data_IF_782421927028
#
_entry.id   IF_782421927028
#
_cell.length_a   1.000
_cell.length_b   1.000
_cell.length_c   1.000
_cell.angle_alpha   90.00
_cell.angle_beta   90.00
_cell.angle_gamma   90.00
#
_symmetry.space_group_name_H-M   'P 1'
#
loop_
_entity.id
_entity.type
_entity.pdbx_description
1 polymer ?
#
# COMPACT_ATOMS: atom_id res chain seq x y z
N UNK A 1 26.04 -56.99 -5.32
CA UNK A 1 25.11 -56.18 -4.39
C UNK A 1 25.42 -54.44 -4.64
N UNK A 2 25.36 -53.90 -5.93
CA UNK A 2 25.61 -52.46 -5.85
C UNK A 2 24.45 -51.46 -4.74
N UNK A 3 24.44 -51.07 -3.89
CA UNK A 3 23.88 -50.02 -2.83
C UNK A 3 23.96 -49.03 -3.83
N UNK A 4 22.53 -48.62 -4.46
CA UNK A 4 22.50 -47.46 -5.26
C UNK A 4 22.33 -46.11 -3.79
N UNK A 5 22.80 -45.09 -3.48
CA UNK A 5 22.70 -43.94 -3.00
C UNK A 5 21.50 -43.96 -3.18
N UNK A 6 20.38 -43.83 -2.54
CA UNK A 6 19.54 -42.66 -2.52
C UNK A 6 19.54 -41.56 -2.32
N UNK A 7 20.02 -40.85 -2.99
CA UNK A 7 19.90 -39.19 -2.66
C UNK A 7 18.84 -38.60 -1.68
N UNK A 8 19.03 -38.30 -0.53
CA UNK A 8 18.36 -37.59 0.16
C UNK A 8 17.66 -36.47 -0.92
N UNK A 9 16.66 -36.44 -0.91
CA UNK A 9 16.46 -35.59 -1.80
C UNK A 9 15.73 -34.98 -0.75
N UNK A 10 16.84 -33.79 -0.77
CA UNK A 10 16.54 -32.17 0.36
C UNK A 10 15.33 -31.79 0.32
N UNK A 11 14.35 -32.06 0.84
CA UNK A 11 12.85 -31.28 0.84
C UNK A 11 12.99 -30.07 0.53
N UNK A 12 12.59 -29.28 0.20
CA UNK A 12 13.02 -27.40 0.05
C UNK A 12 12.14 -26.96 1.27
N UNK A 13 12.67 -26.01 1.88
CA UNK A 13 12.07 -25.73 3.05
C UNK A 13 11.75 -24.03 2.90
N UNK A 14 10.45 -24.02 3.27
CA UNK A 14 9.39 -22.57 2.73
C UNK A 14 9.04 -22.24 4.24
N UNK A 15 9.83 -20.94 4.56
CA UNK A 15 9.60 -19.92 6.06
C UNK A 15 8.68 -19.05 5.51
N UNK A 16 7.66 -19.03 6.11
CA UNK A 16 6.50 -18.14 6.23
C UNK A 16 6.61 -17.41 7.34
N UNK A 17 7.09 -15.76 7.41
CA UNK A 17 7.38 -15.24 8.60
C UNK A 17 6.70 -14.28 9.10
N UNK A 18 5.46 -14.16 8.55
CA UNK A 18 4.11 -13.02 8.78
C UNK A 18 2.66 -13.71 8.36
N UNK A 19 2.22 -14.34 8.85
CA UNK A 19 1.06 -15.47 8.42
C UNK A 19 -0.27 -14.28 8.85
N UNK A 20 -0.23 -13.82 10.13
CA UNK A 20 -1.31 -13.07 10.41
C UNK A 20 -1.53 -11.24 10.12
N UNK A 21 -0.42 -11.20 8.80
CA UNK A 21 -0.84 -10.28 7.68
C UNK A 21 -1.48 -10.31 6.75
N UNK A 22 -1.79 -11.69 6.31
CA UNK A 22 -2.44 -12.12 5.35
C UNK A 22 -3.57 -12.49 5.53
N UNK A 23 -4.14 -12.11 6.63
CA UNK A 23 -6.02 -12.69 7.28
C UNK A 23 -6.09 -14.03 7.69
N UNK A 24 -7.10 -14.22 8.45
CA UNK A 24 -7.17 -15.34 9.16
C UNK A 24 -8.01 -16.41 8.14
N UNK A 25 -8.44 -16.11 6.98
CA UNK A 25 -8.64 -16.84 5.85
C UNK A 25 -7.84 -17.49 4.88
N UNK A 26 -6.69 -17.13 4.76
CA UNK A 26 -5.06 -17.51 4.37
C UNK A 26 -5.00 -19.02 4.80
N UNK A 27 -5.10 -19.51 3.38
CA UNK A 27 -4.53 -21.20 3.25
C UNK A 27 -3.30 -21.09 2.56
N UNK A 28 -2.75 -22.09 3.45
CA UNK A 28 -0.85 -22.55 3.06
C UNK A 28 -0.89 -23.72 2.97
N UNK A 29 -1.63 -24.25 3.22
CA UNK A 29 -1.59 -25.92 2.25
C UNK A 29 -1.40 -26.36 0.48
N UNK A 30 -1.25 -25.25 0.08
CA UNK A 30 -0.73 -25.41 -1.75
C UNK A 30 0.59 -25.22 -1.65
N UNK A 31 1.15 -24.79 -0.43
CA UNK A 31 2.84 -24.62 -0.07
C UNK A 31 3.42 -26.50 0.11
N UNK A 32 2.71 -27.09 0.74
CA UNK A 32 3.09 -28.00 1.12
C UNK A 32 4.16 -28.75 0.45
N UNK A 33 2.88 -28.88 -1.10
CA UNK A 33 3.32 -29.56 -2.37
C UNK A 33 4.32 -29.76 -3.22
N UNK A 34 4.87 -28.40 -2.43
CA UNK A 34 6.24 -27.41 -2.64
C UNK A 34 7.72 -28.45 -1.43
N UNK A 35 7.41 -28.42 -0.30
CA UNK A 35 8.25 -28.47 0.67
C UNK A 35 7.66 -28.70 1.55
N UNK A 36 8.78 -28.44 2.61
CA UNK A 36 8.55 -28.55 3.92
C UNK A 36 8.11 -27.14 4.19
N UNK A 37 6.98 -27.13 4.87
CA UNK A 37 6.29 -25.76 5.24
C UNK A 37 6.31 -25.40 7.14
N UNK A 38 7.07 -24.13 7.00
CA UNK A 38 7.51 -23.62 9.06
C UNK A 38 6.56 -22.09 8.63
N UNK A 39 5.37 -22.28 8.97
CA UNK A 39 5.16 -20.84 9.63
C UNK A 39 4.76 -20.08 10.97
N UNK A 40 4.94 -18.77 10.45
CA UNK A 40 5.03 -18.03 11.77
C UNK A 40 4.23 -17.21 12.13
N UNK A 41 3.23 -16.92 12.62
CA UNK A 41 2.44 -16.25 12.85
C UNK A 41 2.65 -14.29 12.86
N UNK A 42 3.74 -14.31 13.79
CA UNK A 42 4.57 -13.09 13.37
C UNK A 42 5.89 -12.69 13.68
N UNK A 43 6.89 -12.00 12.73
CA UNK A 43 7.97 -12.42 13.20
C UNK A 43 8.88 -10.80 13.10
N UNK A 44 9.86 -9.91 14.17
CA UNK A 44 9.93 -9.35 14.39
C UNK A 44 11.91 -9.50 13.79
N UNK A 45 12.27 -7.90 13.07
CA UNK A 45 13.78 -8.18 13.30
C UNK A 45 14.65 -8.92 13.38
N UNK A 46 14.92 -8.69 14.72
CA UNK A 46 15.60 -9.93 15.95
C UNK A 46 15.45 -11.65 15.57
N UNK A 47 14.31 -11.76 15.58
CA UNK A 47 13.93 -13.32 15.39
C UNK A 47 14.28 -13.69 14.00
N UNK A 48 14.59 -13.01 12.56
CA UNK A 48 14.46 -13.26 11.70
C UNK A 48 16.23 -14.16 11.35
N UNK A 49 17.34 -14.34 11.61
CA UNK A 49 18.20 -15.08 11.75
C UNK A 49 17.73 -16.09 11.98
N UNK A 50 17.14 -16.34 13.37
CA UNK A 50 16.93 -17.85 13.89
C UNK A 50 15.94 -18.62 12.90
N UNK A 51 14.89 -17.60 12.44
CA UNK A 51 13.76 -18.48 11.88
C UNK A 51 13.92 -18.75 10.08
N UNK A 52 14.98 -18.58 9.91
CA UNK A 52 15.98 -17.93 8.19
C UNK A 52 16.64 -18.82 8.26
N UNK A 53 17.23 -19.99 9.13
CA UNK A 53 18.57 -19.62 9.10
C UNK A 53 19.20 -21.16 8.16
N UNK A 54 17.97 -22.26 8.05
CA UNK A 54 17.96 -23.29 7.03
C UNK A 54 17.32 -23.19 5.94
N UNK A 55 16.30 -21.72 5.88
CA UNK A 55 15.48 -21.39 4.83
C UNK A 55 16.16 -21.92 3.00
N UNK A 56 15.46 -22.53 2.14
CA UNK A 56 15.56 -22.22 0.87
C UNK A 56 14.78 -21.05 0.43
N UNK A 57 13.23 -21.23 0.75
CA UNK A 57 12.42 -20.03 0.69
C UNK A 57 11.93 -18.93 1.79
N UNK A 58 11.77 -17.65 1.34
CA UNK A 58 11.21 -17.19 2.64
C UNK A 58 10.12 -16.00 1.97
N UNK A 59 8.86 -16.32 2.72
CA UNK A 59 7.91 -15.74 2.36
C UNK A 59 7.47 -14.37 3.79
N UNK A 60 7.32 -13.55 3.36
CA UNK A 60 7.59 -12.29 3.77
C UNK A 60 6.39 -11.02 3.32
N UNK A 61 6.14 -9.94 4.54
CA UNK A 61 5.47 -9.21 3.81
C UNK A 61 5.70 -7.37 4.46
N UNK A 62 6.78 -7.45 6.07
CA UNK A 62 6.69 -6.37 6.65
C UNK A 62 8.54 -6.00 6.95
N UNK A 63 8.67 -7.44 7.12
CA UNK A 63 10.03 -7.40 7.69
C UNK A 63 11.48 -7.27 7.21
N UNK A 64 12.66 -6.47 7.30
CA UNK A 64 13.05 -6.29 6.65
C UNK A 64 14.05 -7.26 6.03
N UNK A 65 14.60 -7.25 4.66
CA UNK A 65 15.16 -8.07 4.55
C UNK A 65 16.95 -7.66 3.80
N UNK A 66 17.73 -8.00 4.43
CA UNK A 66 19.02 -7.52 4.79
C UNK A 66 20.15 -8.25 4.90
N UNK A 67 21.17 -8.08 4.62
CA UNK A 67 22.98 -8.63 5.77
C UNK A 67 22.42 -8.62 6.91
N UNK A 68 21.64 -8.16 7.39
CA UNK A 68 21.74 -8.26 9.24
C UNK A 68 20.46 -9.24 9.35
N UNK A 69 19.31 -9.09 8.85
CA UNK A 69 18.78 -10.29 9.19
C UNK A 69 18.63 -11.81 8.34
N UNK A 70 19.41 -12.27 7.17
CA UNK A 70 19.32 -13.10 6.30
C UNK A 70 20.87 -13.81 5.81
N UNK A 71 21.59 -12.80 6.45
CA UNK A 71 23.03 -12.78 5.93
C UNK A 71 23.75 -14.58 6.83
N UNK A 72 23.10 -15.09 7.42
CA UNK A 72 22.87 -16.52 8.05
C UNK A 72 22.44 -17.52 7.45
N UNK A 73 21.63 -16.96 6.32
CA UNK A 73 20.79 -18.10 5.74
C UNK A 73 21.49 -18.62 4.29
N UNK A 74 21.94 -19.63 4.32
CA UNK A 74 23.30 -20.29 3.28
C UNK A 74 22.46 -20.52 2.34
N UNK A 75 21.18 -21.20 2.70
CA UNK A 75 20.45 -22.09 1.61
C UNK A 75 19.41 -21.60 0.66
N UNK A 76 19.55 -20.16 1.42
CA UNK A 76 18.66 -19.60 0.68
C UNK A 76 18.59 -19.03 -0.95
N UNK A 77 17.86 -19.36 -1.66
CA UNK A 77 17.46 -19.00 -3.19
C UNK A 77 16.41 -17.79 -3.34
N UNK A 78 15.42 -17.72 -2.50
CA UNK A 78 14.17 -16.80 -3.35
C UNK A 78 13.54 -16.27 -1.93
N UNK A 79 13.04 -14.97 -2.37
CA UNK A 79 12.31 -14.58 -1.37
C UNK A 79 10.87 -13.84 -2.02
N UNK A 80 9.82 -14.19 -1.42
CA UNK A 80 8.47 -14.02 -2.12
C UNK A 80 7.77 -12.75 -1.06
N UNK A 81 7.57 -11.25 -1.53
CA UNK A 81 6.92 -10.90 -0.80
C UNK A 81 4.91 -10.33 -1.38
N UNK A 82 4.46 -10.84 -0.06
CA UNK A 82 2.79 -10.86 -0.27
C UNK A 82 2.49 -9.24 -0.33
N UNK A 83 3.20 -8.46 -0.37
CA UNK A 83 2.81 -7.19 -0.43
C UNK A 83 2.94 -6.45 -2.49
N UNK A 84 2.92 -5.44 -2.71
CA UNK A 84 2.79 -4.76 -3.84
C UNK A 84 4.50 -3.74 -3.79
N UNK A 85 4.59 -3.20 -2.69
CA UNK A 85 5.62 -2.36 -1.97
C UNK A 85 6.85 -3.56 -1.63
N UNK A 86 8.33 -3.28 -2.13
CA UNK A 86 9.37 -4.04 -1.83
C UNK A 86 10.01 -3.42 -0.81
N UNK A 87 10.12 -1.87 -0.39
CA UNK A 87 11.37 -0.89 -0.03
C UNK A 87 11.76 -1.95 1.50
N UNK A 88 10.96 -2.80 1.97
CA UNK A 88 12.15 -3.89 3.00
C UNK A 88 12.87 -4.42 2.54
N UNK A 89 13.24 -4.75 1.04
CA UNK A 89 14.35 -5.80 0.26
C UNK A 89 15.57 -4.51 0.35
N UNK A 90 16.50 -5.32 0.80
CA UNK A 90 18.20 -4.72 0.38
C UNK A 90 18.35 -5.45 -1.64
N UNK A 91 17.49 -4.97 -2.44
CA UNK A 91 18.13 -5.26 -3.97
C UNK A 91 19.28 -5.68 -4.21
N UNK A 92 20.63 -4.46 -3.76
CA UNK A 92 21.41 -4.76 -3.69
C UNK A 92 22.54 -6.00 -3.40
N UNK A 93 21.89 -5.94 -2.10
CA UNK A 93 22.30 -7.70 -1.50
C UNK A 93 21.86 -8.79 -1.90
N UNK A 94 20.47 -8.57 -1.90
CA UNK A 94 20.00 -9.91 -2.56
C UNK A 94 20.51 -10.45 -4.02
N UNK A 95 21.15 -9.56 -4.93
CA UNK A 95 21.49 -9.25 -6.15
C UNK A 95 23.01 -10.42 -5.82
N UNK A 96 23.57 -9.69 -4.96
CA UNK A 96 25.18 -9.86 -4.64
C UNK A 96 25.14 -11.40 -4.35
N UNK A 97 23.88 -11.76 -3.51
CA UNK A 97 23.60 -13.37 -3.64
C UNK A 97 23.54 -14.15 -4.29
N UNK A 98 22.65 -13.80 -5.01
CA UNK A 98 22.35 -14.30 -5.99
C UNK A 98 20.82 -15.27 -6.03
N UNK A 99 20.20 -14.34 -4.64
CA UNK A 99 18.85 -14.21 -4.22
C UNK A 99 17.94 -13.80 -5.11
N UNK A 100 16.57 -14.55 -5.46
CA UNK A 100 15.92 -14.11 -6.16
C UNK A 100 14.79 -13.77 -5.07
N UNK A 101 14.04 -12.45 -5.73
CA UNK A 101 13.09 -11.85 -4.75
C UNK A 101 11.72 -11.13 -6.34
N UNK A 102 10.46 -11.78 -5.43
CA UNK A 102 9.12 -11.22 -6.41
C UNK A 102 8.21 -10.53 -5.32
N UNK A 103 7.78 -9.94 -5.81
CA UNK A 103 6.38 -9.35 -5.29
C UNK A 103 5.35 -9.55 -5.94
N UNK A 104 3.63 -9.13 -5.15
CA UNK A 104 2.36 -9.50 -5.57
C UNK A 104 2.00 -8.39 -6.50
N UNK A 105 2.62 -7.59 -7.72
CA UNK A 105 2.65 -6.58 -8.33
C UNK A 105 0.86 -6.57 -8.59
N UNK A 106 0.22 -5.64 -8.48
CA UNK A 106 -1.04 -5.13 -9.32
C UNK A 106 -2.45 -5.69 -8.43
N UNK A 107 -2.28 -6.80 -8.25
CA UNK A 107 -3.50 -7.34 -6.78
C UNK A 107 -4.26 -6.25 -6.09
N UNK A 108 -3.75 -5.46 -5.60
CA UNK A 108 -4.34 -4.32 -5.15
C UNK A 108 -4.76 -3.03 -5.89
N UNK A 109 -4.55 -3.14 -6.93
CA UNK A 109 -4.85 -2.04 -7.57
C UNK A 109 -6.45 -1.49 -7.34
N UNK A 110 -6.80 -1.50 -7.14
CA UNK A 110 -9.03 -1.91 -7.60
C UNK A 110 -9.59 -1.66 -6.14
N UNK A 111 -8.45 -2.58 -5.07
CA UNK A 111 -9.15 -2.22 -3.94
C UNK A 111 -8.14 -0.91 -2.61
N UNK A 112 -7.06 -0.67 -3.41
CA UNK A 112 -6.85 0.67 -3.28
C UNK A 112 -7.47 1.86 -3.63
N UNK A 113 -7.66 1.90 -4.74
CA UNK A 113 -8.43 2.85 -5.41
C UNK A 113 -10.31 3.05 -4.74
N UNK A 114 -10.92 1.86 -4.58
CA UNK A 114 -12.18 1.56 -3.86
C UNK A 114 -11.64 2.39 -2.53
N UNK A 115 -10.93 2.12 -1.60
CA UNK A 115 -10.40 2.80 -0.54
C UNK A 115 -10.11 4.35 -0.34
N UNK A 116 -9.28 4.67 -1.08
CA UNK A 116 -9.46 6.35 -2.02
C UNK A 116 -10.53 7.02 -1.87
N UNK A 117 -11.24 6.43 -2.42
CA UNK A 117 -12.68 7.03 -2.62
C UNK A 117 -13.60 6.78 -1.49
N UNK A 118 -13.61 5.28 -0.37
CA UNK A 118 -14.10 5.36 0.82
C UNK A 118 -13.73 6.23 1.78
N UNK A 119 -12.24 6.70 1.99
CA UNK A 119 -12.06 7.55 2.55
C UNK A 119 -12.12 9.28 2.77
N UNK A 120 -12.22 9.60 1.20
CA UNK A 120 -12.36 10.78 0.55
C UNK A 120 -13.93 10.90 0.92
N UNK A 121 -15.08 10.25 0.55
CA UNK A 121 -16.39 10.07 0.99
C UNK A 121 -16.94 10.64 2.32
N UNK A 122 -16.11 8.86 3.29
CA UNK A 122 -16.60 9.47 4.53
C UNK A 122 -15.89 11.04 4.81
N UNK A 123 -14.87 11.43 5.09
CA UNK A 123 -14.55 13.06 5.20
C UNK A 123 -15.47 14.18 4.39
N UNK A 124 -15.65 14.18 2.99
CA UNK A 124 -16.14 14.91 2.64
C UNK A 124 -17.27 15.20 2.77
N UNK A 125 -17.94 13.72 2.68
CA UNK A 125 -19.40 13.72 3.28
C UNK A 125 -20.41 13.76 4.66
N UNK A 126 -19.41 13.93 5.34
CA UNK A 126 -19.34 13.77 7.00
C UNK A 126 -20.09 12.31 7.23
N UNK A 127 -19.79 11.91 6.95
CA UNK A 127 -20.86 10.37 7.13
C UNK A 127 -21.07 9.61 8.75
N UNK A 128 -20.17 10.36 9.24
CA UNK A 128 -19.71 9.83 10.49
C UNK A 128 -20.62 10.63 11.28
N UNK A 129 -20.72 11.97 10.89
CA UNK A 129 -21.47 13.48 11.67
C UNK A 129 -23.00 12.66 11.04
N UNK A 130 -23.62 12.33 10.35
CA UNK A 130 -24.82 11.95 9.72
C UNK A 130 -25.41 10.56 10.03
N UNK A 131 -24.51 9.92 10.25
CA UNK A 131 -24.64 8.52 10.92
C UNK A 131 -25.24 8.75 12.05
N UNK A 132 -24.63 8.85 13.05
CA UNK A 132 -24.66 9.38 14.61
C UNK A 132 -25.73 10.15 14.65
N UNK A 133 -26.49 11.80 13.89
CA UNK A 133 -27.44 12.00 13.96
C UNK A 133 -28.68 11.01 13.43
N UNK A 134 -28.55 10.16 12.23
CA UNK A 134 -29.74 8.99 12.50
C UNK A 134 -29.59 7.96 13.50
N UNK A 135 -28.29 7.75 14.04
CA UNK A 135 -28.86 6.35 14.69
C UNK A 135 -29.18 6.83 16.34
N UNK A 136 -29.16 8.73 16.98
CA UNK A 136 -29.22 9.20 17.82
C UNK A 136 -30.85 9.46 17.93
N UNK A 137 -31.83 9.05 16.97
CA UNK A 137 -32.82 9.55 16.45
C UNK A 137 -33.41 10.68 16.44
N UNK A 138 -32.47 11.37 16.50
CA UNK A 138 -32.82 13.08 16.08
C UNK A 138 -33.02 13.42 15.08
N UNK A 139 -33.02 12.51 13.81
CA UNK A 139 -33.86 12.51 12.40
C UNK A 139 -35.09 12.52 12.69
N UNK A 140 -35.50 11.27 13.44
CA UNK A 140 -37.23 11.03 13.57
C UNK A 140 -37.96 11.74 14.22
N UNK A 141 -37.18 12.69 15.02
CA UNK A 141 -37.72 13.97 16.47
C UNK A 141 -37.35 15.29 15.75
N UNK A 142 -36.93 15.45 14.58
CA UNK A 142 -36.79 16.54 13.85
C UNK A 142 -38.15 17.13 13.01
N UNK A 143 -38.40 18.26 12.72
CA UNK A 143 -39.48 19.04 12.33
C UNK A 143 -39.50 19.29 10.70
N UNK A 144 -38.40 18.68 10.27
CA UNK A 144 -37.67 18.96 9.29
C UNK A 144 -37.29 17.98 8.22
N UNK A 145 -37.44 17.56 7.52
CA UNK A 145 -37.07 16.42 6.47
C UNK A 145 -35.35 16.75 6.06
N UNK A 146 -34.73 17.25 6.07
CA UNK A 146 -33.61 17.89 6.06
C UNK A 146 -32.85 18.86 7.06
N UNK A 147 -31.76 18.33 6.53
CA UNK A 147 -30.80 18.61 8.09
C UNK A 147 -29.10 19.19 7.82
N UNK A 148 -29.29 20.45 7.53
CA UNK A 148 -27.94 21.10 6.76
C UNK A 148 -26.87 22.18 7.90
N UNK A 149 -26.62 21.16 8.89
CA UNK A 149 -25.66 21.28 10.17
C UNK A 149 -24.30 21.21 9.42
N UNK A 150 -24.32 20.57 8.73
CA UNK A 150 -22.75 20.40 8.01
C UNK A 150 -22.77 20.40 6.49
N UNK A 151 -21.74 21.43 6.05
CA UNK A 151 -21.68 21.53 4.58
C UNK A 151 -20.57 20.39 3.83
N UNK A 152 -20.88 19.79 2.34
CA UNK A 152 -19.73 19.38 1.84
C UNK A 152 -19.79 20.00 -0.03
N UNK A 153 -19.27 19.55 -0.48
CA UNK A 153 -18.71 19.75 -2.02
C UNK A 153 -19.00 18.78 -2.90
N UNK A 154 -19.63 18.91 -3.78
CA UNK A 154 -19.85 18.18 -5.10
C UNK A 154 -18.53 17.79 -5.72
N UNK A 155 -17.93 16.94 -6.35
CA UNK A 155 -16.27 16.49 -6.87
C UNK A 155 -17.15 17.22 -8.44
N UNK A 156 -17.84 17.41 -9.44
CA UNK A 156 -18.11 17.78 -10.16
C UNK A 156 -17.13 19.04 -10.61
N UNK A 157 -16.51 19.37 -11.31
CA UNK A 157 -15.35 20.64 -12.07
C UNK A 157 -14.34 20.91 -10.90
N UNK A 158 -14.70 20.06 -9.75
CA UNK A 158 -13.29 19.84 -8.87
C UNK A 158 -11.88 19.16 -9.58
N UNK A 159 -10.91 19.91 -8.66
CA UNK A 159 -9.94 19.65 -9.54
C UNK A 159 -8.94 18.57 -8.62
N UNK A 160 -8.17 17.64 -8.98
CA UNK A 160 -7.82 16.29 -8.08
C UNK A 160 -6.27 16.33 -9.01
N UNK A 161 -5.71 16.08 -8.08
CA UNK A 161 -4.24 15.92 -8.17
C UNK A 161 -3.48 14.50 -7.61
N UNK A 162 -2.91 13.93 -8.38
CA UNK A 162 -2.49 12.04 -8.40
C UNK A 162 -0.69 12.34 -8.53
N UNK A 163 -0.73 12.21 -7.21
CA UNK A 163 0.88 12.69 -6.97
C UNK A 163 1.24 10.72 -7.20
N UNK A 164 1.98 10.27 -8.24
CA UNK A 164 2.24 9.14 -9.00
C UNK A 164 1.31 8.25 -9.47
N UNK A 165 1.38 8.03 -11.43
CA UNK A 165 0.26 8.02 -11.50
C UNK A 165 0.38 6.51 -12.71
N UNK A 166 1.06 5.62 -11.66
CA UNK A 166 1.13 4.27 -11.58
C UNK A 166 -0.03 3.49 -12.22
N UNK A 167 -0.67 2.18 -11.83
CA UNK A 167 -1.77 1.38 -12.19
C UNK A 167 -2.66 1.67 -11.09
N UNK A 168 -2.43 1.93 -9.60
CA UNK A 168 -3.25 2.75 -8.76
C UNK A 168 -3.85 4.32 -9.12
N UNK A 169 -2.79 5.16 -9.20
CA UNK A 169 -3.31 6.62 -9.59
C UNK A 169 -3.76 6.81 -10.69
N UNK A 170 -3.45 5.75 -11.73
CA UNK A 170 -4.40 5.80 -13.64
C UNK A 170 -6.02 5.18 -12.98
N UNK A 171 -6.04 4.30 -11.81
CA UNK A 171 -7.80 3.74 -11.79
C UNK A 171 -8.08 4.53 -10.79
N UNK A 172 -7.86 5.21 -9.68
CA UNK A 172 -7.97 6.87 -8.95
C UNK A 172 -8.62 7.76 -9.86
N UNK A 173 -7.74 8.40 -10.64
CA UNK A 173 -7.90 9.04 -12.18
C UNK A 173 -9.02 8.60 -12.85
N UNK A 174 -9.27 7.70 -13.17
CA UNK A 174 -10.57 7.53 -14.03
C UNK A 174 -12.11 7.20 -13.32
N UNK A 175 -11.99 6.91 -12.19
CA UNK A 175 -12.78 7.02 -11.14
C UNK A 175 -13.37 8.42 -10.87
N UNK A 176 -12.47 9.35 -10.34
CA UNK A 176 -12.38 10.85 -10.29
C UNK A 176 -12.61 11.33 -11.95
N UNK A 177 -12.26 11.02 -12.74
CA UNK A 177 -13.16 11.98 -13.69
C UNK A 177 -14.15 11.20 -14.23
N UNK A 178 -14.65 10.17 -14.06
CA UNK A 178 -16.31 9.77 -13.56
C UNK A 178 -17.21 10.56 -12.89
N UNK A 179 -16.62 10.91 -11.87
CA UNK A 179 -17.06 12.32 -10.91
C UNK A 179 -17.44 13.68 -11.60
N UNK A 180 -16.53 13.66 -12.44
CA UNK A 180 -16.73 15.40 -12.90
C UNK A 180 -15.08 15.60 -13.39
N UNK A 181 -14.38 15.31 -12.51
CA UNK A 181 -13.08 15.86 -11.40
C UNK A 181 -11.89 16.38 -12.51
N UNK A 182 -11.23 17.14 -13.17
CA UNK A 182 -10.17 17.37 -13.35
C UNK A 182 -9.25 17.29 -12.92
N UNK A 183 -8.19 15.97 -13.52
CA UNK A 183 -7.01 15.73 -13.34
C UNK A 183 -5.75 16.27 -13.45
N UNK A 184 -4.82 16.20 -12.72
CA UNK A 184 -3.59 16.84 -12.58
C UNK A 184 -2.49 15.39 -11.80
N UNK A 185 -1.24 15.54 -12.72
CA UNK A 185 -0.69 14.61 -11.83
C UNK A 185 0.74 15.06 -12.44
N UNK A 186 1.35 14.72 -11.17
CA UNK A 186 2.59 14.45 -10.76
C UNK A 186 3.82 13.28 -10.66
N UNK A 187 4.97 12.98 -11.25
CA UNK A 187 5.71 12.57 -11.51
C UNK A 187 7.06 12.61 -10.80
N UNK A 188 7.54 12.19 -9.54
CA UNK A 188 8.60 12.46 -8.78
C UNK A 188 9.80 11.54 -9.14
N UNK A 189 9.64 10.99 -10.00
CA UNK A 189 11.03 10.60 -10.77
C UNK A 189 11.39 11.60 -11.81
N UNK A 190 10.44 12.36 -12.34
CA UNK A 190 10.62 12.96 -13.31
C UNK A 190 10.23 12.59 -14.82
N UNK A 191 9.50 11.25 -14.75
CA UNK A 191 9.11 10.55 -15.95
C UNK A 191 8.13 10.93 -16.44
N UNK A 192 7.88 11.44 -17.93
CA UNK A 192 6.70 11.52 -18.51
C UNK A 192 6.14 10.49 -18.69
N UNK A 193 4.72 10.75 -18.34
CA UNK A 193 3.58 9.92 -18.17
C UNK A 193 3.23 9.60 -19.68
N UNK A 194 2.70 8.20 -20.66
CA UNK A 194 1.95 8.59 -21.58
C UNK A 194 -0.11 8.54 -21.06
N UNK A 195 0.04 9.49 -20.86
CA UNK A 195 -1.37 9.75 -20.49
C UNK A 195 -2.13 11.13 -21.69
N UNK A 196 -3.58 10.93 -21.54
CA UNK A 196 -4.32 12.76 -21.59
C UNK A 196 -3.97 13.88 -20.24
N UNK A 197 -4.24 13.17 -19.20
CA UNK A 197 -3.67 13.90 -18.00
C UNK A 197 -3.03 14.66 -18.04
N UNK A 198 -3.02 16.52 -17.46
CA UNK A 198 -2.03 17.27 -17.58
C UNK A 198 -0.96 17.05 -16.60
N UNK A 199 0.40 16.91 -16.76
CA UNK A 199 1.48 16.68 -15.89
C UNK A 199 1.98 17.78 -15.61
N UNK A 200 2.06 18.17 -14.38
CA UNK A 200 2.95 19.70 -14.02
C UNK A 200 3.67 19.18 -12.86
N UNK A 201 4.50 20.31 -12.29
CA UNK A 201 5.69 20.41 -10.61
C UNK A 201 4.32 20.03 -9.85
N UNK A 202 5.55 19.64 -8.72
CA UNK A 202 4.97 19.67 -6.97
C UNK A 202 3.83 20.52 -6.54
N UNK A 203 4.42 21.95 -6.48
CA UNK A 203 3.79 22.82 -5.94
C UNK A 203 2.80 23.67 -7.12
N UNK A 204 2.47 23.25 -8.19
CA UNK A 204 1.61 23.79 -9.30
C UNK A 204 0.38 22.63 -8.92
N UNK A 205 0.67 21.38 -8.97
CA UNK A 205 -0.46 20.14 -8.68
C UNK A 205 -1.06 20.50 -7.13
N UNK A 206 -0.16 20.80 -5.95
CA UNK A 206 -0.50 21.68 -5.01
C UNK A 206 -1.33 22.29 -4.58
N UNK A 207 -0.83 23.87 -5.85
CA UNK A 207 -1.60 25.04 -5.34
C UNK A 207 -2.70 25.20 -6.09
N UNK A 208 -3.39 24.21 -7.48
CA UNK A 208 -4.45 24.07 -8.26
C UNK A 208 -5.47 23.05 -7.81
N UNK A 209 -4.80 21.57 -7.11
CA UNK A 209 -5.73 21.19 -6.76
C UNK A 209 -6.79 21.20 -5.38
N UNK A 210 -8.35 20.98 -5.41
CA UNK A 210 -8.74 20.90 -4.18
C UNK A 210 -8.72 19.20 -3.69
N UNK A 211 -8.34 18.40 -4.35
CA UNK A 211 -8.07 16.78 -3.93
C UNK A 211 -6.76 16.15 -4.39
N UNK A 212 -6.34 15.79 -3.06
CA UNK A 212 -4.72 15.47 -3.77
C UNK A 212 -4.83 13.81 -2.83
N UNK A 213 -4.29 13.03 -3.97
CA UNK A 213 -4.21 11.73 -3.29
C UNK A 213 -2.47 11.29 -3.77
N UNK A 214 -2.04 10.81 -2.79
CA UNK A 214 -0.10 9.72 -3.26
C UNK A 214 -0.15 8.35 -3.71
N UNK A 215 -0.21 8.07 -4.72
CA UNK A 215 0.07 6.70 -5.35
C UNK A 215 1.71 6.18 -5.81
N UNK A 216 2.64 6.93 -5.15
CA UNK A 216 3.96 6.47 -5.59
C UNK A 216 4.54 5.51 -4.69
N UNK A 217 5.01 4.89 -5.03
CA UNK A 217 5.99 4.22 -3.97
C UNK A 217 6.95 5.20 -2.97
N UNK A 218 7.34 4.14 -1.93
CA UNK A 218 8.45 4.85 -1.01
C UNK A 218 9.96 4.32 -1.71
N UNK A 219 10.41 5.70 -2.12
CA UNK A 219 11.70 5.76 -2.20
C UNK A 219 12.74 7.05 -2.45
N UNK A 220 14.20 7.08 -2.38
CA UNK A 220 14.87 8.30 -2.37
C UNK A 220 13.98 9.41 -3.09
N UNK A 221 13.07 9.33 -3.90
CA UNK A 221 12.38 10.28 -4.84
C UNK A 221 11.45 10.80 -4.05
N UNK A 222 10.69 10.09 -3.50
CA UNK A 222 9.48 10.02 -2.45
C UNK A 222 9.20 10.45 -1.16
N UNK A 223 10.27 10.21 -0.14
CA UNK A 223 10.92 10.11 0.69
C UNK A 223 10.66 11.37 1.37
N UNK A 224 10.33 11.77 1.97
CA UNK A 224 9.54 13.39 2.59
C UNK A 224 9.24 14.07 1.72
N UNK A 225 8.77 13.87 0.28
CA UNK A 225 7.74 14.35 -0.30
C UNK A 225 6.76 15.15 0.19
N UNK A 226 5.98 14.93 0.99
CA UNK A 226 5.05 16.06 1.53
C UNK A 226 5.12 16.19 3.34
N UNK A 227 6.04 17.30 2.89
CA UNK A 227 6.23 18.06 4.53
C UNK A 227 5.05 19.31 4.53
N UNK A 228 5.14 19.44 6.17
CA UNK A 228 4.21 20.10 6.40
C UNK A 228 4.04 21.48 5.76
N UNK A 229 5.36 22.00 5.29
CA UNK A 229 5.67 23.19 4.79
C UNK A 229 4.81 23.05 3.43
N UNK A 230 4.27 22.06 2.56
CA UNK A 230 3.98 21.76 1.58
C UNK A 230 2.77 22.13 1.65
N UNK A 231 2.14 22.13 2.74
CA UNK A 231 0.40 22.20 3.21
C UNK A 231 0.10 23.43 3.40
N UNK A 232 -0.94 23.95 2.69
CA UNK A 232 -1.29 25.50 2.87
C UNK A 232 -1.69 25.55 4.22
N UNK A 233 -1.49 26.77 5.10
CA UNK A 233 -1.78 26.44 6.31
C UNK A 233 -3.25 27.20 6.46
N UNK A 234 -3.96 27.93 5.61
CA UNK A 234 -4.53 28.63 5.76
C UNK A 234 -6.30 28.30 5.04
N UNK A 235 -6.81 27.40 4.21
CA UNK A 235 -7.88 26.66 4.20
C UNK A 235 -8.47 25.96 4.25
N UNK A 236 -9.31 25.46 5.00
CA UNK A 236 -10.38 24.81 6.19
C UNK A 236 -10.84 23.77 4.95
N UNK A 237 -10.34 23.84 3.79
CA UNK A 237 -11.48 22.45 3.03
C UNK A 237 -10.61 22.23 2.09
N UNK A 238 -9.42 22.04 2.08
CA UNK A 238 -8.57 20.77 1.61
C UNK A 238 -8.54 19.36 1.92
N UNK A 239 -8.67 18.66 1.43
CA UNK A 239 -8.80 17.09 1.97
C UNK A 239 -7.60 16.59 1.27
N UNK A 240 -7.16 15.65 2.29
CA UNK A 240 -6.18 14.71 1.92
C UNK A 240 -6.56 13.09 2.07
N UNK A 241 -6.08 12.27 1.26
CA UNK A 241 -5.96 10.68 1.32
C UNK A 241 -5.15 10.44 1.03
N UNK A 242 -3.89 9.99 1.94
CA UNK A 242 -3.05 8.73 1.90
C UNK A 242 -3.62 7.40 2.10
N UNK A 243 -3.32 6.63 1.80
CA UNK A 243 -3.58 5.15 2.38
C UNK A 243 -2.44 5.02 2.64
N UNK A 244 -2.70 4.35 3.57
CA UNK A 244 -2.01 3.84 4.52
C UNK A 244 -1.18 4.63 5.63
N UNK A 245 -1.08 5.56 5.98
CA UNK A 245 -0.52 6.31 7.20
C UNK A 245 -1.96 7.12 8.24
N UNK A 246 -1.71 6.79 9.38
CA UNK A 246 -2.53 7.55 9.95
C UNK A 246 -2.33 8.75 10.38
N UNK A 247 -3.41 10.26 9.89
CA UNK A 247 -3.05 11.35 10.46
C UNK A 247 -2.98 11.55 11.83
N UNK A 248 -2.35 11.51 12.95
CA UNK A 248 -1.90 11.88 13.72
C UNK A 248 -1.82 13.21 14.34
N UNK A 249 -3.23 13.66 14.38
CA UNK A 249 -2.93 14.98 15.28
C UNK A 249 -3.44 14.64 16.43
N UNK A 250 -2.25 15.10 17.34
CA UNK A 250 -2.39 15.53 18.76
C UNK A 250 -2.98 16.98 18.73
#
# INVERSE_FOLDING_TARGET
MIKTKESEDNEMKIVILEADSLGEDMVFTPFEALGEVVIYRTTTADEMEAKTLDADVIVANKVPICEETIGKAKNLKLVCLTATGFNNLDGDYLKKRGIAAYNVAGYSTNGVAQHTFALLFYVLEKLNYYDNYVKSGEYSRGSCFSHFAQNFFELDGKTWGIIGLGAIGRKVAQIAEAFGCHILCYSASGSKYNTTYEQVGLDELLSRSDIVSVHAPLNAYTENLMTLEKFPQDEEDRHFSEPGKRCNRQ
#
